data_IF_717758997504
#
_entry.id   IF_717758997504
#
_cell.length_a   1.000
_cell.length_b   1.000
_cell.length_c   1.000
_cell.angle_alpha   90.00
_cell.angle_beta   90.00
_cell.angle_gamma   90.00
#
_symmetry.space_group_name_H-M   'P 1'
#
loop_
_entity.id
_entity.type
_entity.pdbx_description
1 polymer ?
#
# COMPACT_ATOMS: atom_id res chain seq x y z
N UNK A 1 -26.54 -23.36 -11.07
CA UNK A 1 -26.20 -21.89 -11.67
C UNK A 1 -25.99 -22.54 -12.86
N UNK A 2 -26.38 -22.07 -14.39
CA UNK A 2 -25.76 -22.46 -15.47
C UNK A 2 -24.33 -21.97 -15.53
N UNK A 3 -22.87 -22.61 -15.13
CA UNK A 3 -21.88 -21.45 -15.69
C UNK A 3 -21.69 -21.70 -16.92
N UNK A 4 -21.58 -20.76 -17.91
CA UNK A 4 -21.56 -20.35 -19.11
C UNK A 4 -20.25 -20.55 -19.68
N UNK A 5 -19.54 -21.61 -20.15
CA UNK A 5 -18.04 -20.78 -20.62
C UNK A 5 -18.32 -20.30 -22.05
N UNK A 6 -17.37 -19.49 -22.02
CA UNK A 6 -17.28 -17.99 -23.31
C UNK A 6 -15.74 -18.06 -23.57
N UNK A 7 -15.41 -17.49 -25.27
CA UNK A 7 -14.40 -17.58 -25.33
C UNK A 7 -14.11 -15.96 -25.06
N UNK A 8 -13.32 -15.61 -24.63
CA UNK A 8 -12.48 -14.32 -24.69
C UNK A 8 -11.49 -14.06 -25.02
N UNK A 9 -10.75 -12.49 -26.14
CA UNK A 9 -9.29 -12.75 -25.93
C UNK A 9 -8.88 -11.88 -25.07
N UNK A 10 -7.77 -13.14 -24.56
CA UNK A 10 -6.72 -12.28 -23.26
C UNK A 10 -6.49 -11.20 -22.93
N UNK A 11 -5.99 -10.53 -24.17
CA UNK A 11 -5.86 -9.03 -24.32
C UNK A 11 -6.69 -7.91 -24.17
N UNK A 12 -8.39 -8.75 -23.90
CA UNK A 12 -9.27 -7.83 -23.64
C UNK A 12 -9.95 -8.01 -22.28
N UNK A 13 -9.04 -8.69 -21.24
CA UNK A 13 -9.43 -8.92 -20.26
C UNK A 13 -8.57 -8.31 -19.40
N UNK A 14 -9.20 -8.68 -18.22
CA UNK A 14 -7.73 -7.76 -16.55
C UNK A 14 -8.03 -8.72 -15.59
N UNK A 15 -6.47 -8.94 -15.15
CA UNK A 15 -7.00 -9.55 -13.88
C UNK A 15 -7.38 -8.71 -12.71
N UNK A 16 -8.16 -9.39 -11.70
CA UNK A 16 -8.89 -8.81 -10.60
C UNK A 16 -8.11 -9.53 -9.49
N UNK A 17 -8.54 -8.86 -8.26
CA UNK A 17 -8.17 -9.86 -6.86
C UNK A 17 -9.51 -10.31 -6.32
N UNK A 18 -9.25 -11.77 -5.68
CA UNK A 18 -10.50 -12.55 -5.61
C UNK A 18 -10.78 -12.36 -4.06
N UNK A 19 -10.30 -11.33 -3.65
CA UNK A 19 -10.57 -10.85 -2.38
C UNK A 19 -11.57 -9.43 -2.28
N UNK A 20 -11.92 -9.37 -3.79
CA UNK A 20 -12.97 -8.33 -3.96
C UNK A 20 -14.54 -9.03 -3.88
N UNK A 21 -14.55 -10.67 -3.78
CA UNK A 21 -15.75 -11.05 -3.73
C UNK A 21 -16.15 -11.89 -3.08
N UNK A 22 -17.19 -12.07 -2.27
CA UNK A 22 -17.73 -12.90 -1.12
C UNK A 22 -19.09 -12.92 -1.91
N UNK A 23 -19.94 -13.97 -1.07
CA UNK A 23 -21.06 -14.80 -1.16
C UNK A 23 -22.20 -13.51 -1.12
N UNK A 24 -23.19 -13.30 -1.86
CA UNK A 24 -24.34 -12.64 -2.12
C UNK A 24 -24.03 -11.33 -2.94
N UNK A 25 -22.79 -10.63 -3.04
CA UNK A 25 -22.04 -9.79 -3.67
C UNK A 25 -23.37 -9.74 -5.03
N UNK A 26 -23.77 -8.27 -5.32
CA UNK A 26 -23.95 -8.29 -6.84
C UNK A 26 -23.13 -7.27 -7.63
N UNK A 27 -22.55 -7.29 -8.36
CA UNK A 27 -21.37 -6.86 -9.04
C UNK A 27 -22.29 -5.92 -10.05
N UNK A 28 -21.97 -5.19 -10.65
CA UNK A 28 -22.68 -4.50 -11.54
C UNK A 28 -22.25 -5.03 -13.31
N UNK A 29 -21.04 -5.63 -13.10
CA UNK A 29 -20.02 -6.18 -14.58
C UNK A 29 -19.90 -7.72 -14.33
N UNK A 30 -20.28 -8.56 -15.64
CA UNK A 30 -19.61 -9.86 -15.51
C UNK A 30 -18.37 -10.34 -15.39
N UNK A 31 -18.19 -11.15 -14.25
CA UNK A 31 -16.77 -11.64 -13.97
C UNK A 31 -16.38 -12.89 -14.30
N UNK A 32 -15.29 -13.37 -14.46
CA UNK A 32 -14.47 -14.51 -15.38
C UNK A 32 -13.66 -14.98 -14.28
N UNK A 33 -13.77 -16.45 -14.56
CA UNK A 33 -12.48 -17.16 -13.69
C UNK A 33 -11.58 -17.94 -15.24
N UNK A 34 -10.54 -17.84 -15.53
CA UNK A 34 -9.77 -18.07 -16.30
C UNK A 34 -9.38 -19.99 -16.13
N UNK A 35 -9.58 -20.69 -17.22
CA UNK A 35 -9.88 -22.23 -17.33
C UNK A 35 -8.68 -22.47 -17.83
N UNK A 36 -8.38 -21.51 -19.09
CA UNK A 36 -7.24 -21.67 -20.14
C UNK A 36 -7.28 -20.63 -21.14
N UNK A 37 -6.33 -20.20 -21.66
CA UNK A 37 -6.03 -19.38 -22.67
C UNK A 37 -6.97 -18.91 -23.86
N UNK A 38 -8.06 -17.78 -23.36
CA UNK A 38 -8.82 -17.56 -24.35
C UNK A 38 -10.04 -18.14 -23.28
N UNK A 39 -10.02 -19.21 -22.80
CA UNK A 39 -11.54 -19.95 -22.32
C UNK A 39 -11.57 -19.23 -20.77
N UNK A 40 -12.84 -18.76 -20.92
CA UNK A 40 -13.50 -18.59 -19.34
C UNK A 40 -14.96 -19.14 -19.18
N UNK A 41 -14.79 -19.15 -17.81
CA UNK A 41 -16.33 -19.00 -16.96
C UNK A 41 -16.86 -18.46 -16.00
N UNK A 42 -18.03 -17.99 -17.09
CA UNK A 42 -18.81 -16.93 -16.48
C UNK A 42 -19.23 -16.95 -14.75
N UNK A 43 -18.81 -16.61 -13.80
CA UNK A 43 -19.32 -16.57 -12.22
C UNK A 43 -20.05 -15.72 -11.69
N UNK A 44 -20.21 -14.45 -12.36
CA UNK A 44 -21.30 -13.95 -11.49
C UNK A 44 -21.70 -13.18 -12.95
N UNK A 45 -23.15 -13.07 -13.17
CA UNK A 45 -23.42 -12.14 -14.11
C UNK A 45 -23.79 -10.58 -13.49
N UNK A 46 -23.90 -10.02 -14.83
CA UNK A 46 -24.39 -8.74 -14.21
C UNK A 46 -25.73 -8.22 -13.13
N UNK A 47 -25.55 -7.53 -12.15
CA UNK A 47 -26.32 -7.54 -10.92
C UNK A 47 -27.21 -8.87 -10.17
N UNK A 48 -26.52 -9.88 -10.75
CA UNK A 48 -26.74 -11.10 -10.02
C UNK A 48 -26.23 -11.45 -8.74
N UNK A 49 -26.60 -11.81 -7.43
CA UNK A 49 -26.64 -12.43 -6.27
C UNK A 49 -25.18 -13.57 -6.86
N UNK A 50 -24.08 -13.80 -6.44
CA UNK A 50 -22.77 -14.65 -6.70
C UNK A 50 -22.67 -15.05 -5.65
N UNK A 51 -22.53 -16.53 -5.64
CA UNK A 51 -21.94 -17.45 -4.35
C UNK A 51 -20.75 -17.66 -4.97
N UNK A 52 -19.74 -17.11 -4.48
CA UNK A 52 -18.14 -16.93 -5.00
C UNK A 52 -17.31 -17.97 -3.51
N UNK A 53 -17.81 -18.68 -2.72
CA UNK A 53 -17.43 -19.61 -1.84
C UNK A 53 -16.80 -20.94 -2.88
N UNK A 54 -17.84 -21.03 -4.08
CA UNK A 54 -17.78 -22.04 -5.13
C UNK A 54 -16.11 -21.81 -5.92
N UNK A 55 -15.69 -20.30 -5.48
CA UNK A 55 -14.39 -19.99 -6.69
C UNK A 55 -13.47 -21.11 -5.41
N UNK A 56 -13.18 -21.05 -4.10
CA UNK A 56 -12.07 -21.79 -3.29
C UNK A 56 -12.76 -23.43 -3.91
N UNK A 57 -13.66 -23.66 -3.93
CA UNK A 57 -13.95 -25.73 -4.65
C UNK A 57 -13.49 -25.88 -6.08
N UNK A 58 -13.12 -24.62 -6.92
CA UNK A 58 -11.97 -24.78 -8.06
C UNK A 58 -11.18 -24.38 -7.70
N UNK A 59 -10.66 -23.89 -6.73
CA UNK A 59 -9.37 -23.58 -6.46
C UNK A 59 -8.09 -24.01 -6.14
N UNK A 60 -7.73 -24.76 -7.03
CA UNK A 60 -6.15 -24.96 -7.20
C UNK A 60 -5.64 -23.28 -6.87
N UNK A 61 -4.53 -23.13 -6.16
CA UNK A 61 -3.77 -21.65 -5.61
C UNK A 61 -3.93 -21.22 -6.88
N UNK A 62 -3.80 -21.41 -8.66
CA UNK A 62 -4.18 -20.19 -9.53
C UNK A 62 -5.16 -20.33 -10.29
N UNK A 63 -6.20 -20.20 -9.54
CA UNK A 63 -7.38 -19.74 -10.25
C UNK A 63 -7.49 -18.14 -10.33
N UNK A 64 -7.70 -17.53 -11.69
CA UNK A 64 -7.43 -16.17 -11.54
C UNK A 64 -8.71 -15.67 -12.12
N UNK A 65 -9.56 -14.33 -11.56
CA UNK A 65 -10.47 -13.46 -12.01
C UNK A 65 -10.07 -12.60 -12.35
N UNK A 66 -11.40 -12.11 -13.69
CA UNK A 66 -10.76 -11.81 -14.80
C UNK A 66 -12.11 -10.86 -14.69
N UNK A 67 -12.11 -9.33 -15.08
CA UNK A 67 -13.09 -8.56 -16.07
C UNK A 67 -12.77 -8.33 -17.35
N UNK A 68 -13.97 -7.47 -18.12
CA UNK A 68 -13.36 -7.22 -19.71
C UNK A 68 -13.15 -5.69 -19.40
N UNK A 69 -12.02 -5.62 -19.95
CA UNK A 69 -11.73 -3.92 -20.30
C UNK A 69 -12.43 -2.84 -20.08
N UNK A 70 -13.47 -3.13 -21.08
CA UNK A 70 -14.88 -2.32 -21.78
C UNK A 70 -15.75 -1.79 -20.31
N UNK A 71 -15.58 -2.86 -19.32
CA UNK A 71 -16.28 -3.02 -18.08
C UNK A 71 -15.37 -2.62 -16.72
N UNK A 72 -14.63 -2.11 -16.93
CA UNK A 72 -13.46 -1.86 -15.64
C UNK A 72 -13.34 -0.77 -14.90
N UNK A 73 -14.07 0.38 -15.30
CA UNK A 73 -13.99 1.12 -15.36
C UNK A 73 -14.84 1.26 -13.44
N UNK A 74 -15.98 0.48 -14.42
CA UNK A 74 -17.53 0.40 -13.96
C UNK A 74 -17.02 -0.31 -12.71
N UNK A 75 -16.46 -1.63 -13.20
CA UNK A 75 -16.40 -2.49 -11.93
C UNK A 75 -15.00 -1.89 -10.59
N UNK A 76 -14.27 -0.40 -10.88
CA UNK A 76 -13.22 -0.50 -9.82
C UNK A 76 -14.09 1.04 -9.19
N UNK A 77 -15.13 1.29 -9.84
CA UNK A 77 -15.74 2.35 -9.09
C UNK A 77 -16.55 1.58 -8.16
N UNK A 78 -17.53 0.68 -8.65
CA UNK A 78 -17.95 -0.30 -7.89
C UNK A 78 -17.36 -0.49 -6.59
N UNK A 79 -16.04 -1.58 -6.61
CA UNK A 79 -15.13 -1.94 -5.74
C UNK A 79 -15.09 -0.31 -4.75
N UNK A 80 -14.67 0.49 -5.19
CA UNK A 80 -14.55 1.60 -4.28
C UNK A 80 -15.48 2.29 -3.20
N UNK A 81 -16.73 2.39 -4.29
CA UNK A 81 -18.12 2.50 -3.10
C UNK A 81 -18.39 1.48 -2.33
N UNK A 82 -17.95 0.25 -2.57
CA UNK A 82 -18.28 -1.14 -1.27
C UNK A 82 -17.28 -0.78 -0.04
N UNK A 83 -15.95 -0.46 -1.09
CA UNK A 83 -14.83 -0.24 0.30
C UNK A 83 -15.24 0.56 1.14
N UNK A 84 -15.69 1.67 0.90
CA UNK A 84 -16.52 3.12 1.45
C UNK A 84 -17.65 2.54 2.52
N UNK A 85 -18.34 2.07 1.61
CA UNK A 85 -19.23 1.26 3.20
C UNK A 85 -18.89 0.48 3.89
N UNK A 86 -18.03 -0.09 3.57
CA UNK A 86 -17.31 -1.10 4.60
C UNK A 86 -16.14 -0.80 5.31
N UNK A 87 -15.82 0.78 5.66
CA UNK A 87 -14.83 1.47 6.12
C UNK A 87 -15.85 2.02 7.50
N UNK A 88 -17.08 2.07 6.77
CA UNK A 88 -18.13 2.78 7.71
C UNK A 88 -18.57 1.79 8.95
N UNK A 89 -18.82 0.89 8.16
CA UNK A 89 -19.19 -0.71 9.56
C UNK A 89 -18.46 -1.01 10.22
N UNK A 90 -18.44 -0.98 11.66
CA UNK A 90 -18.27 -1.24 12.80
C UNK A 90 -18.01 -2.37 12.67
N UNK A 91 -19.25 -3.30 12.35
CA UNK A 91 -19.52 -4.99 12.63
C UNK A 91 -18.28 -5.99 11.77
N UNK A 92 -17.71 -4.47 10.99
CA UNK A 92 -16.58 -5.72 10.14
C UNK A 92 -15.32 -5.26 10.49
N UNK A 93 -14.61 -6.59 10.75
CA UNK A 93 -12.90 -6.78 11.24
C UNK A 93 -12.13 -5.97 10.64
N UNK A 94 -11.64 -5.06 11.43
CA UNK A 94 -10.31 -4.52 10.36
C UNK A 94 -9.60 -4.85 9.37
N UNK A 95 -9.10 -6.31 9.64
CA UNK A 95 -8.50 -7.12 8.57
C UNK A 95 -8.99 -7.35 7.52
N UNK A 96 -10.52 -7.60 7.76
CA UNK A 96 -11.63 -7.53 6.00
C UNK A 96 -11.51 -6.04 5.21
N UNK A 97 -11.70 -4.87 6.11
CA UNK A 97 -11.73 -3.55 5.56
C UNK A 97 -10.29 -3.65 4.64
N UNK A 98 -8.87 -3.80 5.67
CA UNK A 98 -7.46 -3.44 4.76
C UNK A 98 -7.30 -4.63 3.65
N UNK A 99 -8.16 -5.40 3.81
CA UNK A 99 -7.81 -6.09 2.67
C UNK A 99 -8.34 -5.82 1.16
N UNK A 100 -9.81 -4.93 1.07
CA UNK A 100 -10.21 -4.33 0.35
C UNK A 100 -9.51 -2.98 -0.14
N UNK A 101 -9.13 -2.25 0.87
CA UNK A 101 -7.97 -1.27 0.74
C UNK A 101 -6.84 -1.23 0.16
N UNK A 102 -6.32 -2.41 0.41
CA UNK A 102 -5.18 -2.90 -0.05
C UNK A 102 -4.83 -3.39 -1.82
N UNK A 103 -6.70 -4.39 -2.02
CA UNK A 103 -6.84 -4.17 -3.02
C UNK A 103 -6.62 -3.26 -4.34
N UNK A 104 -7.27 -2.25 -3.72
CA UNK A 104 -7.64 -0.49 -4.21
C UNK A 104 -6.09 -0.10 -4.49
N UNK A 105 -5.50 -0.08 -3.22
CA UNK A 105 -4.10 0.45 -3.59
C UNK A 105 -3.31 -0.23 -4.75
N UNK A 106 -2.87 -1.62 -4.77
CA UNK A 106 -2.31 -2.18 -5.32
C UNK A 106 -3.32 -1.84 -6.99
N UNK A 107 -4.44 -1.53 -7.16
CA UNK A 107 -5.12 -1.15 -8.34
C UNK A 107 -4.28 0.23 -8.97
N UNK A 108 -4.31 0.69 -8.31
CA UNK A 108 -3.63 2.44 -8.42
C UNK A 108 -2.37 2.41 -8.54
N UNK A 109 -1.56 1.54 -8.06
CA UNK A 109 -0.27 1.31 -8.31
C UNK A 109 0.12 0.77 -9.52
N UNK A 110 -0.24 -0.22 -9.97
CA UNK A 110 -0.73 -0.92 -11.47
C UNK A 110 -1.31 0.02 -12.13
N UNK A 111 -2.15 1.01 -12.53
CA UNK A 111 -2.00 1.85 -12.97
C UNK A 111 -0.88 2.75 -13.66
N UNK A 112 -0.02 3.11 -12.90
CA UNK A 112 1.11 3.83 -13.20
C UNK A 112 1.79 2.71 -13.96
N UNK A 113 2.06 1.28 -13.36
CA UNK A 113 2.76 0.54 -14.54
C UNK A 113 2.49 0.34 -16.38
N UNK A 114 1.36 0.72 -15.87
CA UNK A 114 0.67 0.70 -17.77
C UNK A 114 0.39 1.40 -18.33
N UNK A 115 1.10 2.80 -17.66
CA UNK A 115 0.92 4.41 -18.46
C UNK A 115 -0.61 4.47 -18.59
N UNK A 116 -1.47 4.34 -17.33
CA UNK A 116 -3.16 4.23 -17.99
C UNK A 116 -3.76 4.70 -17.14
N UNK A 117 -2.76 6.03 -16.45
CA UNK A 117 -3.54 6.67 -15.21
C UNK A 117 -4.39 7.87 -16.03
N UNK A 118 -5.59 7.63 -15.80
CA UNK A 118 -6.87 8.35 -16.18
C UNK A 118 -8.04 8.83 -15.65
N UNK A 119 -7.65 8.48 -14.48
CA UNK A 119 -8.82 8.91 -13.40
C UNK A 119 -8.35 9.54 -12.10
N UNK A 120 -7.53 10.83 -12.10
CA UNK A 120 -7.28 11.59 -10.91
C UNK A 120 -7.58 11.43 -9.43
N UNK A 121 -9.09 11.48 -9.92
CA UNK A 121 -10.34 11.52 -8.35
C UNK A 121 -10.23 9.35 -8.09
N UNK A 122 -9.94 8.67 -8.88
CA UNK A 122 -9.70 7.48 -7.88
C UNK A 122 -8.28 7.55 -6.79
N UNK A 123 -7.65 8.30 -7.42
CA UNK A 123 -6.03 8.30 -6.62
C UNK A 123 -6.12 9.07 -4.89
N UNK A 124 -7.22 10.09 -5.24
CA UNK A 124 -8.11 10.81 -3.75
C UNK A 124 -8.53 10.02 -3.42
N UNK A 125 -9.52 9.14 -3.79
CA UNK A 125 -10.63 8.61 -2.84
C UNK A 125 -9.98 7.51 -2.25
N UNK A 126 -8.75 6.66 -2.81
CA UNK A 126 -7.93 5.17 -2.23
C UNK A 126 -6.97 6.03 -1.39
N UNK A 127 -6.34 6.97 -1.68
CA UNK A 127 -5.86 7.52 -0.23
C UNK A 127 -6.16 8.30 0.76
N UNK A 128 -7.76 8.39 1.08
CA UNK A 128 -8.66 9.33 1.80
C UNK A 128 -9.25 7.56 2.12
N UNK A 129 -9.43 6.07 1.53
CA UNK A 129 -9.47 5.07 2.05
C UNK A 129 -8.53 4.87 3.00
N UNK A 130 -6.98 4.71 2.59
CA UNK A 130 -6.26 4.33 3.62
C UNK A 130 -5.88 5.02 4.40
N UNK A 131 -6.39 5.74 4.71
CA UNK A 131 -6.36 7.12 5.92
C UNK A 131 -7.33 6.87 6.64
N UNK A 132 -8.69 6.60 6.53
CA UNK A 132 -9.71 6.75 7.44
C UNK A 132 -9.57 5.38 7.62
N UNK A 133 -8.63 4.35 7.05
CA UNK A 133 -8.57 2.87 7.95
C UNK A 133 -7.56 3.00 8.59
N UNK A 134 -6.70 3.82 8.59
CA UNK A 134 -5.81 3.73 9.31
C UNK A 134 -5.97 4.52 11.05
N UNK A 135 -7.30 5.70 10.74
CA UNK A 135 -8.21 6.32 12.08
C UNK A 135 -8.23 5.83 12.47
N UNK A 136 -9.19 4.51 12.22
CA UNK A 136 -9.85 3.11 12.16
C UNK A 136 -9.07 2.55 13.53
N UNK A 137 -8.25 2.38 13.77
CA UNK A 137 -7.07 1.36 14.26
C UNK A 137 -6.67 2.22 15.78
N UNK A 138 -7.01 1.00 16.69
CA UNK A 138 -6.80 1.70 18.04
C UNK A 138 -5.49 1.24 18.96
N UNK A 139 -4.11 1.24 17.61
CA UNK A 139 -3.04 1.44 18.23
C UNK A 139 -2.13 0.56 17.35
N UNK A 140 -0.86 0.63 17.67
CA UNK A 140 0.02 -0.07 16.85
C UNK A 140 0.02 -2.19 16.74
N UNK A 141 -0.27 -2.13 18.30
CA UNK A 141 -0.48 -3.62 18.14
C UNK A 141 -1.31 -4.27 17.13
N UNK A 142 -2.82 -3.46 17.04
CA UNK A 142 -3.77 -3.61 16.11
C UNK A 142 -3.45 -3.70 14.68
N UNK A 143 -2.14 -2.88 14.49
CA UNK A 143 -1.82 -2.69 12.80
C UNK A 143 -0.73 -3.49 12.71
N UNK A 144 -0.32 -4.19 13.23
CA UNK A 144 1.15 -5.10 13.18
C UNK A 144 -0.35 -6.30 12.67
N UNK A 145 -1.48 -6.85 13.63
CA UNK A 145 -2.47 -8.05 13.56
C UNK A 145 -2.90 -7.67 11.94
N UNK A 146 -3.37 -6.80 11.65
CA UNK A 146 -3.94 -6.44 10.23
C UNK A 146 -2.54 -6.47 8.92
N UNK A 147 -1.78 -5.59 9.21
CA UNK A 147 -0.56 -6.31 8.26
C UNK A 147 -0.40 -7.34 8.32
N UNK A 148 0.09 -8.19 9.39
CA UNK A 148 0.29 -9.77 9.39
C UNK A 148 -0.85 -10.59 8.49
N UNK A 149 -1.86 -9.94 8.60
CA UNK A 149 -2.94 -10.99 7.94
C UNK A 149 -3.24 -10.49 6.44
N UNK A 150 -2.25 -9.64 5.48
CA UNK A 150 -2.18 -9.16 4.32
C UNK A 150 -1.41 -9.59 3.52
N UNK A 151 -1.44 -9.87 1.87
CA UNK A 151 -0.36 -10.45 1.38
C UNK A 151 0.87 -9.16 1.61
N UNK A 152 2.30 -10.06 0.99
CA UNK A 152 3.08 -9.18 0.86
C UNK A 152 3.40 -8.30 -0.41
N UNK A 153 3.17 -7.52 -0.84
CA UNK A 153 3.34 -6.24 -1.83
C UNK A 153 3.53 -5.03 -1.45
N UNK A 154 3.39 -4.35 -2.60
CA UNK A 154 3.94 -3.19 -2.57
C UNK A 154 2.67 -2.31 -1.77
N UNK A 155 1.46 -2.80 -2.26
CA UNK A 155 0.38 -1.86 -1.39
C UNK A 155 0.13 -2.49 -0.01
N UNK A 156 0.68 -3.29 0.25
CA UNK A 156 1.03 -3.74 2.07
C UNK A 156 1.80 -2.80 2.50
N UNK A 157 3.00 -2.34 1.82
CA UNK A 157 4.37 -1.12 2.56
C UNK A 157 3.52 0.29 2.46
N UNK A 158 2.91 0.04 1.33
CA UNK A 158 2.54 1.61 0.91
C UNK A 158 1.43 1.78 2.12
N UNK A 159 0.84 1.10 2.69
CA UNK A 159 -0.48 1.05 3.64
C UNK A 159 0.36 0.87 5.09
N UNK A 160 1.88 0.27 5.24
CA UNK A 160 2.17 0.25 6.31
C UNK A 160 2.67 1.54 6.74
N UNK A 161 3.42 1.96 5.43
CA UNK A 161 3.94 3.34 5.91
C UNK A 161 3.28 4.37 5.92
N UNK A 162 2.17 4.44 5.24
CA UNK A 162 0.90 5.36 6.07
C UNK A 162 0.40 5.05 7.30
N UNK A 163 -0.23 3.86 7.64
CA UNK A 163 -0.34 3.99 9.19
C UNK A 163 0.76 4.31 10.09
N UNK A 164 1.82 4.12 9.90
CA UNK A 164 3.24 4.47 10.77
C UNK A 164 3.08 6.01 10.64
N UNK A 165 3.11 6.56 9.73
CA UNK A 165 3.49 7.86 9.38
C UNK A 165 2.05 8.72 10.05
N UNK A 166 0.72 8.24 9.79
CA UNK A 166 -0.83 8.89 10.88
C UNK A 166 -0.39 8.80 12.12
N UNK A 167 0.10 7.80 12.67
CA UNK A 167 0.57 7.49 14.11
C UNK A 167 1.85 8.49 14.46
N UNK A 168 2.59 8.77 13.84
CA UNK A 168 3.98 9.31 14.27
C UNK A 168 3.03 10.99 14.15
N UNK A 169 2.20 11.39 13.29
CA UNK A 169 1.82 12.73 13.10
C UNK A 169 0.92 12.77 14.41
N UNK A 170 0.15 11.81 14.83
CA UNK A 170 -0.69 12.17 16.22
C UNK A 170 0.12 12.10 17.16
N UNK A 171 1.10 11.49 17.21
CA UNK A 171 1.49 11.83 18.75
C UNK A 171 2.63 12.77 18.77
N UNK A 172 3.05 13.76 17.47
CA UNK A 172 3.42 14.52 17.56
C UNK A 172 2.09 16.27 17.25
N UNK A 173 1.18 15.18 17.83
CA UNK A 173 0.07 16.63 17.72
C UNK A 173 -0.37 17.21 16.79
N UNK A 174 -0.02 17.08 15.59
CA UNK A 174 -0.58 17.56 14.12
C UNK A 174 -1.91 16.82 14.56
N UNK A 175 -2.68 18.10 14.12
CA UNK A 175 -4.65 17.75 13.95
C UNK A 175 -5.26 18.51 12.59
N UNK A 176 -4.38 18.59 12.05
CA UNK A 176 -4.97 19.21 10.28
C UNK A 176 -5.36 17.85 9.35
N UNK A 177 -6.74 18.23 9.05
CA UNK A 177 -6.57 17.15 8.07
C UNK A 177 -6.38 17.06 7.05
N UNK A 178 -5.85 18.68 6.31
CA UNK A 178 -5.70 18.28 5.26
C UNK A 178 -3.57 17.90 5.17
N UNK A 179 -3.20 17.80 6.55
CA UNK A 179 -1.93 17.10 6.50
C UNK A 179 -1.68 15.62 6.79
N UNK A 180 -2.81 14.98 7.39
CA UNK A 180 -3.25 14.14 7.28
C UNK A 180 -3.28 12.95 5.68
N UNK A 181 -4.40 13.80 4.96
CA UNK A 181 -4.88 13.36 3.34
C UNK A 181 -3.39 13.80 2.44
N UNK A 182 -2.45 14.84 2.80
CA UNK A 182 -1.19 14.95 2.04
C UNK A 182 -0.38 13.46 2.73
N UNK A 183 -0.05 13.36 3.60
CA UNK A 183 0.42 12.40 4.07
C UNK A 183 0.29 11.35 3.75
N UNK A 184 -1.16 10.51 3.91
CA UNK A 184 -1.78 9.62 2.85
C UNK A 184 -1.35 9.48 1.53
N UNK A 185 -1.53 10.64 0.98
CA UNK A 185 -1.65 10.43 -0.52
C UNK A 185 0.46 10.54 -1.14
N UNK A 186 0.83 10.71 -0.53
CA UNK A 186 2.33 10.52 -0.42
C UNK A 186 2.88 8.77 0.06
N UNK A 187 2.07 8.13 1.47
CA UNK A 187 2.72 7.17 1.49
C UNK A 187 2.36 6.02 0.47
N UNK A 188 0.86 6.15 -0.50
CA UNK A 188 0.65 5.19 -1.71
C UNK A 188 1.91 5.60 -2.36
N UNK A 189 2.21 6.73 -2.57
CA UNK A 189 2.46 6.91 -4.06
C UNK A 189 4.67 7.22 -3.69
N UNK A 190 4.98 6.94 -2.77
CA UNK A 190 6.24 7.33 -2.26
C UNK A 190 7.23 6.33 -3.72
N UNK A 191 6.94 5.17 -3.49
CA UNK A 191 7.46 4.28 -4.71
C UNK A 191 6.81 3.76 -6.01
N UNK A 192 6.02 4.79 -6.48
CA UNK A 192 5.82 4.31 -7.79
C UNK A 192 6.68 4.68 -8.66
N UNK A 193 7.92 5.55 -8.53
CA UNK A 193 9.05 5.45 -9.38
C UNK A 193 9.99 4.04 -9.56
N UNK A 194 9.69 2.91 -8.29
CA UNK A 194 10.13 1.76 -8.62
C UNK A 194 9.39 1.06 -10.10
N UNK A 195 8.24 1.12 -10.44
CA UNK A 195 7.95 0.34 -11.72
C UNK A 195 8.69 1.43 -13.04
N UNK A 196 9.36 2.42 -12.91
CA UNK A 196 10.20 2.72 -14.08
C UNK A 196 12.02 2.13 -13.83
N UNK A 197 12.06 1.19 -13.04
CA UNK A 197 13.37 0.83 -13.07
C UNK A 197 13.16 -0.75 -13.18
N UNK A 198 13.84 -1.17 -14.03
CA UNK A 198 14.06 -2.80 -14.96
C UNK A 198 14.00 -3.61 -13.50
N UNK A 199 12.87 -4.93 -13.85
CA UNK A 199 12.76 -5.81 -12.71
C UNK A 199 13.75 -6.38 -12.42
N UNK A 200 14.89 -6.98 -13.73
CA UNK A 200 15.63 -7.99 -12.92
C UNK A 200 16.64 -7.02 -11.67
N UNK A 201 16.89 -5.76 -11.78
CA UNK A 201 17.57 -5.34 -10.71
C UNK A 201 16.49 -5.94 -9.07
N UNK A 202 15.46 -4.95 -8.89
CA UNK A 202 14.83 -5.16 -8.22
C UNK A 202 14.74 -7.05 -7.14
N UNK A 203 15.27 -7.55 -7.90
CA UNK A 203 14.96 -9.44 -8.20
C UNK A 203 15.78 -9.53 -7.58
N UNK A 204 17.08 -9.10 -7.30
CA UNK A 204 18.34 -9.09 -6.88
C UNK A 204 18.58 -8.79 -5.40
N UNK A 205 19.33 -9.45 -4.67
CA UNK A 205 19.72 -8.77 -2.66
C UNK A 205 19.99 -7.58 -2.96
N UNK A 206 20.10 -6.61 -2.28
CA UNK A 206 20.72 -5.08 -2.35
C UNK A 206 22.67 -5.50 -2.50
N UNK A 207 22.85 -6.17 -1.60
CA UNK A 207 24.02 -6.27 -1.67
C UNK A 207 24.97 -6.93 -2.95
N UNK A 208 23.95 -7.60 -3.63
CA UNK A 208 24.98 -8.13 -5.08
C UNK A 208 24.59 -6.94 -6.30
N UNK A 209 24.02 -5.64 -5.87
CA UNK A 209 24.23 -4.78 -6.95
C UNK A 209 25.16 -3.87 -7.16
N UNK A 210 25.03 -3.63 -8.47
CA UNK A 210 26.36 -3.36 -9.12
C UNK A 210 26.51 -1.49 -8.67
N UNK A 211 27.25 -0.31 -8.69
CA UNK A 211 27.41 0.50 -8.85
C UNK A 211 26.19 1.26 -9.87
N UNK A 212 26.38 0.49 -11.15
CA UNK A 212 24.52 0.99 -11.69
C UNK A 212 23.51 0.58 -11.32
N UNK A 213 23.28 -0.33 -10.99
CA UNK A 213 22.06 -0.96 -10.18
C UNK A 213 21.71 -0.06 -8.94
N UNK A 214 22.01 -0.05 -8.05
CA UNK A 214 22.32 1.56 -7.01
C UNK A 214 21.95 2.70 -7.63
N UNK A 215 22.72 3.11 -8.56
CA UNK A 215 22.34 4.22 -9.29
C UNK A 215 20.90 4.71 -9.40
N UNK A 216 20.56 3.30 -10.55
CA UNK A 216 19.09 3.18 -10.61
C UNK A 216 18.31 3.13 -10.01
N UNK A 217 18.17 2.69 -9.03
CA UNK A 217 17.18 2.33 -7.62
C UNK A 217 16.94 3.68 -6.85
N UNK A 218 18.64 4.74 -6.64
CA UNK A 218 17.90 5.75 -5.86
C UNK A 218 17.65 7.03 -6.83
N UNK A 219 17.30 6.58 -8.66
CA UNK A 219 16.61 7.59 -8.82
C UNK A 219 15.19 7.47 -8.90
N UNK A 220 14.57 6.50 -8.47
CA UNK A 220 13.28 6.01 -8.52
C UNK A 220 12.28 7.74 -7.59
N UNK A 221 12.86 8.26 -6.77
CA UNK A 221 12.00 9.39 -6.23
C UNK A 221 12.09 10.26 -7.11
N UNK A 222 12.98 10.72 -8.19
CA UNK A 222 12.95 11.49 -9.15
C UNK A 222 12.23 11.37 -10.22
N UNK A 223 12.22 9.54 -10.81
CA UNK A 223 10.76 8.85 -11.54
C UNK A 223 9.57 9.34 -10.71
N UNK A 224 9.63 8.50 -9.49
CA UNK A 224 7.81 8.75 -8.86
C UNK A 224 7.65 10.42 -8.97
N UNK A 225 7.85 11.35 -9.14
CA UNK A 225 7.56 13.09 -9.10
C UNK A 225 7.21 12.96 -10.81
N UNK A 226 8.53 12.71 -11.45
CA UNK A 226 8.12 12.63 -12.74
C UNK A 226 6.75 12.06 -13.45
N UNK A 227 6.56 11.36 -13.07
CA UNK A 227 5.41 10.13 -13.54
C UNK A 227 3.80 10.74 -12.81
N UNK A 228 4.09 11.74 -11.66
CA UNK A 228 3.22 12.29 -10.98
C UNK A 228 2.97 14.00 -10.86
N UNK A 229 3.72 14.70 -11.74
CA UNK A 229 4.17 16.23 -11.36
C UNK A 229 2.29 16.82 -12.33
N UNK A 230 2.16 15.81 -13.42
CA UNK A 230 1.10 16.53 -14.60
C UNK A 230 -0.48 16.35 -13.46
N UNK A 231 -0.11 15.43 -12.52
CA UNK A 231 -1.54 14.64 -11.68
C UNK A 231 -2.19 16.09 -11.40
N UNK A 232 -3.57 16.72 -11.04
CA UNK A 232 -4.16 18.14 -10.57
C UNK A 232 -4.02 17.84 -9.08
N UNK A 233 -4.44 16.37 -8.74
CA UNK A 233 -4.69 15.68 -7.57
C UNK A 233 -3.39 15.62 -6.24
N UNK A 234 -2.29 16.00 -7.22
CA UNK A 234 -0.77 15.37 -6.40
C UNK A 234 -0.07 17.26 -6.18
N UNK A 235 -0.24 17.17 -4.95
CA UNK A 235 -0.09 18.87 -4.42
C UNK A 235 1.56 18.47 -4.63
N UNK A 236 2.75 19.59 -4.67
CA UNK A 236 3.91 20.19 -4.32
C UNK A 236 4.02 19.83 -3.41
N UNK A 237 3.48 19.79 -2.38
CA UNK A 237 3.76 18.83 -0.75
C UNK A 237 4.04 17.70 -1.25
N UNK A 238 3.35 17.36 -1.80
CA UNK A 238 3.11 15.49 -1.75
C UNK A 238 4.34 15.11 -2.99
N UNK A 239 4.56 16.03 -3.71
CA UNK A 239 5.71 15.53 -4.65
C UNK A 239 7.30 15.83 -4.23
N UNK A 240 7.22 16.45 -3.00
CA UNK A 240 8.05 17.10 -1.96
C UNK A 240 8.65 15.99 -1.05
N UNK A 241 7.66 15.52 -0.54
CA UNK A 241 7.79 13.93 0.69
C UNK A 241 8.10 12.84 -0.45
N UNK A 242 7.54 12.83 -2.15
CA UNK A 242 8.16 11.43 -2.38
C UNK A 242 9.70 11.59 -2.95
N UNK A 243 9.79 12.83 -3.25
CA UNK A 243 11.34 13.04 -3.70
C UNK A 243 12.31 12.64 -2.58
N UNK A 244 11.67 13.53 -0.99
CA UNK A 244 12.58 13.26 -0.19
C UNK A 244 12.87 12.17 0.90
N UNK A 245 12.02 10.72 0.65
CA UNK A 245 11.63 9.89 1.41
C UNK A 245 12.52 8.50 1.96
N UNK A 246 13.85 9.29 0.92
CA UNK A 246 14.88 8.36 1.18
C UNK A 246 16.21 9.36 1.57
N UNK A 247 15.96 10.51 1.66
CA UNK A 247 16.86 11.53 2.23
C UNK A 247 16.73 11.07 3.92
N UNK A 248 18.02 11.57 4.51
CA UNK A 248 18.18 11.38 6.21
C UNK A 248 19.04 12.31 6.65
N UNK A 249 18.82 12.63 8.08
CA UNK A 249 19.42 13.67 8.80
C UNK A 249 20.86 13.86 8.68
N UNK A 250 21.58 12.95 8.23
CA UNK A 250 22.71 12.98 8.26
C UNK A 250 23.33 13.79 6.49
N UNK A 251 22.59 13.26 5.63
CA UNK A 251 22.77 13.85 3.97
C UNK A 251 23.24 13.07 3.51
N UNK A 252 23.31 11.88 3.70
CA UNK A 252 23.79 10.59 3.45
C UNK A 252 22.99 9.83 2.46
N UNK A 253 21.95 10.09 2.65
CA UNK A 253 20.44 10.00 1.68
C UNK A 253 20.98 10.11 0.58
N UNK A 254 19.64 9.46 -0.31
CA UNK A 254 19.44 9.95 -1.87
C UNK A 254 17.58 11.06 -2.59
N UNK A 255 17.63 11.84 -2.97
CA UNK A 255 18.80 12.15 -4.05
C UNK A 255 19.33 12.65 -4.34
N UNK A 256 18.83 14.09 -3.15
CA UNK A 256 19.52 15.35 -3.17
C UNK A 256 20.52 15.33 -2.41
N UNK A 257 20.87 14.39 -1.50
CA UNK A 257 21.81 14.44 0.07
C UNK A 257 21.63 15.79 0.89
N UNK A 258 20.43 16.18 1.04
CA UNK A 258 20.27 17.01 1.45
C UNK A 258 19.96 16.74 3.29
N UNK A 259 20.26 17.45 4.29
CA UNK A 259 20.36 17.67 5.92
C UNK A 259 19.01 18.15 6.34
N UNK A 260 18.81 17.23 7.42
CA UNK A 260 17.66 17.44 8.29
C UNK A 260 16.71 19.15 8.32
N UNK A 261 17.83 20.17 8.48
CA UNK A 261 17.02 21.13 8.07
C UNK A 261 16.48 21.99 7.20
N UNK A 262 16.87 20.87 5.54
CA UNK A 262 16.11 20.84 4.51
C UNK A 262 15.50 20.09 4.21
N UNK A 263 15.08 18.99 4.56
CA UNK A 263 13.55 18.07 4.66
C UNK A 263 12.94 18.53 5.47
N UNK A 264 11.68 18.59 4.05
CA UNK A 264 10.34 19.28 4.26
C UNK A 264 9.92 18.46 5.84
N UNK A 265 8.92 19.32 6.96
CA UNK A 265 8.43 18.59 8.15
C UNK A 265 7.89 17.54 7.64
N UNK A 266 6.79 17.04 7.02
CA UNK A 266 6.42 16.14 6.72
C UNK A 266 7.33 14.85 5.68
N UNK A 267 8.01 15.18 5.19
CA UNK A 267 8.96 14.49 4.88
C UNK A 267 9.85 13.56 5.63
N UNK A 268 10.00 14.38 6.72
CA UNK A 268 10.66 13.42 8.06
C UNK A 268 9.56 12.57 8.64
N UNK A 269 8.56 13.05 8.71
CA UNK A 269 7.63 11.75 8.86
C UNK A 269 7.38 10.54 7.78
N UNK A 270 7.46 10.96 6.85
CA UNK A 270 7.31 9.99 5.80
C UNK A 270 8.79 9.10 5.79
N UNK A 271 10.09 9.73 5.76
CA UNK A 271 11.24 9.25 5.84
C UNK A 271 10.96 8.09 7.08
N UNK A 272 10.83 8.40 8.32
CA UNK A 272 10.59 7.80 9.43
C UNK A 272 9.88 6.52 9.44
N UNK A 273 8.81 6.44 8.74
CA UNK A 273 7.81 6.02 8.81
C UNK A 273 7.68 5.08 7.68
N UNK A 274 8.64 5.07 6.43
CA UNK A 274 9.01 4.16 5.41
C UNK A 274 10.11 3.41 5.75
N UNK A 275 10.90 4.03 6.53
CA UNK A 275 12.54 3.18 6.96
C UNK A 275 11.61 2.12 8.30
N UNK A 276 10.90 2.45 8.71
CA UNK A 276 10.35 1.93 10.04
C UNK A 276 9.38 0.40 9.42
N UNK A 277 8.69 0.61 8.11
CA UNK A 277 8.02 -0.08 7.31
C UNK A 277 8.26 -1.09 6.71
N UNK A 278 9.99 -1.22 6.39
CA UNK A 278 10.98 -1.86 5.79
C UNK A 278 11.38 -2.41 6.56
N UNK A 279 11.60 -1.99 7.81
CA UNK A 279 12.27 -3.45 8.66
C UNK A 279 11.41 -4.31 9.48
N UNK A 280 9.86 -3.82 9.54
CA UNK A 280 8.79 -4.71 9.98
C UNK A 280 8.24 -5.67 9.19
N UNK A 281 8.64 -5.38 7.62
CA UNK A 281 7.46 -6.09 6.59
C UNK A 281 8.83 -6.11 5.75
N UNK A 282 9.31 -7.63 5.89
CA UNK A 282 10.13 -7.64 4.67
C UNK A 282 9.81 -7.70 3.29
N UNK A 283 10.48 -6.72 2.33
CA UNK A 283 10.34 -5.82 1.33
C UNK A 283 11.47 -6.57 0.25
N UNK A 284 12.58 -7.14 0.42
CA UNK A 284 13.54 -7.46 -0.28
C UNK A 284 14.22 -8.72 -0.17
N UNK A 285 13.74 -9.87 -0.31
CA UNK A 285 14.87 -11.02 -0.84
C UNK A 285 14.99 -11.34 0.27
N UNK A 286 14.95 -11.65 1.41
CA UNK A 286 15.15 -12.76 2.34
C UNK A 286 16.29 -11.98 3.34
N UNK A 287 15.83 -10.54 3.58
CA UNK A 287 15.98 -9.75 4.51
C UNK A 287 15.12 -10.37 5.65
N UNK A 288 16.13 -10.85 7.10
CA UNK A 288 14.46 -10.76 8.22
C UNK A 288 14.45 -9.84 8.87
N UNK A 289 12.95 -9.99 8.72
CA UNK A 289 11.94 -8.56 8.93
C UNK A 289 12.57 -8.81 10.89
N UNK A 290 12.47 -7.85 11.44
CA UNK A 290 12.33 -7.51 12.85
C UNK A 290 10.76 -7.11 13.43
N UNK A 291 10.87 -7.58 14.69
CA UNK A 291 10.03 -7.03 15.54
C UNK A 291 10.11 -5.48 16.01
N UNK A 292 8.73 -4.59 16.47
CA UNK A 292 9.05 -3.17 16.16
C UNK A 292 10.05 -2.85 17.65
N UNK A 293 10.00 -3.46 18.66
CA UNK A 293 11.32 -3.13 19.52
C UNK A 293 12.70 -3.34 18.98
N UNK A 294 12.85 -4.41 18.30
CA UNK A 294 14.06 -4.18 17.90
C UNK A 294 14.35 -3.40 17.16
N UNK A 295 13.81 -3.24 15.87
CA UNK A 295 13.44 -2.63 14.46
C UNK A 295 13.90 -1.14 15.60
N UNK A 296 13.79 -0.36 16.80
CA UNK A 296 14.10 0.53 17.05
C UNK A 296 15.24 0.78 17.81
N UNK A 297 15.61 -0.44 18.19
CA UNK A 297 17.11 -0.94 18.78
C UNK A 297 18.09 -0.49 17.23
N UNK A 298 18.09 -1.38 16.72
CA UNK A 298 18.49 -1.39 15.75
C UNK A 298 18.88 0.03 14.92
N UNK A 299 18.08 0.60 14.90
CA UNK A 299 18.15 2.26 14.54
C UNK A 299 18.61 2.95 14.86
N UNK A 300 18.76 3.19 16.72
CA UNK A 300 19.58 3.44 17.68
C UNK A 300 20.61 3.16 17.72
N UNK A 301 21.20 2.06 17.67
CA UNK A 301 22.38 1.06 17.83
C UNK A 301 23.56 0.91 16.68
N UNK A 302 22.91 0.22 15.74
CA UNK A 302 23.92 0.03 14.33
C UNK A 302 23.45 1.21 13.37
N UNK A 303 22.30 1.90 13.28
CA UNK A 303 22.47 3.23 12.24
C UNK A 303 23.17 4.04 12.62
N UNK A 304 22.81 4.25 14.31
CA UNK A 304 23.37 5.69 14.54
C UNK A 304 22.35 7.29 14.62
N UNK A 305 20.92 6.22 14.84
CA UNK A 305 19.68 7.06 14.17
C UNK A 305 19.98 8.58 13.64
N UNK A 306 20.07 8.34 12.17
CA UNK A 306 20.00 9.09 10.81
C UNK A 306 18.69 10.25 10.48
N UNK A 307 18.04 9.96 11.67
CA UNK A 307 16.85 10.63 11.40
C UNK A 307 16.20 11.86 12.30
N UNK A 308 15.22 12.81 11.75
CA UNK A 308 14.64 14.21 12.88
C UNK A 308 14.68 13.07 14.60
N UNK A 309 15.40 13.88 14.94
CA UNK A 309 15.27 13.56 16.57
C UNK A 309 13.41 13.27 17.28
N UNK A 310 12.85 14.50 16.73
CA UNK A 310 11.60 14.59 17.44
C UNK A 310 10.99 13.61 16.61
N UNK A 311 10.79 13.51 15.06
CA UNK A 311 9.93 12.53 14.55
C UNK A 311 10.25 10.97 15.51
N UNK A 312 12.04 10.73 15.27
CA UNK A 312 11.57 9.39 15.69
C UNK A 312 11.62 9.08 17.47
N UNK A 313 11.20 10.51 17.83
CA UNK A 313 11.12 9.74 19.51
C UNK A 313 9.83 9.79 19.34
N UNK A 314 8.53 10.45 18.55
CA UNK A 314 7.20 9.89 19.16
C UNK A 314 6.78 8.83 18.22
N UNK A 315 8.04 7.99 17.27
CA UNK A 315 8.20 6.60 16.56
C UNK A 315 8.06 5.89 17.74
N UNK A 316 9.10 5.92 18.75
CA UNK A 316 9.98 5.57 19.98
C UNK A 316 8.66 5.25 21.03
N UNK A 317 7.79 6.09 21.25
CA UNK A 317 6.72 6.28 22.33
C UNK A 317 6.02 5.76 21.44
N UNK A 318 5.37 5.35 20.55
CA UNK A 318 4.13 4.59 20.47
C UNK A 318 4.39 3.32 20.46
N UNK A 319 5.47 2.99 20.22
CA UNK A 319 6.29 1.24 20.35
C UNK A 319 6.62 0.79 22.18
N UNK A 320 6.93 1.55 22.82
CA UNK A 320 7.00 2.11 24.41
C UNK A 320 5.59 1.60 24.92
N UNK A 321 4.56 2.40 24.38
CA UNK A 321 3.43 2.31 24.80
C UNK A 321 2.55 0.92 24.64
N UNK A 322 3.01 0.62 23.08
CA UNK A 322 2.34 -0.87 23.02
C UNK A 322 2.73 -1.70 23.84
N UNK A 323 4.15 -1.54 24.01
CA UNK A 323 4.81 -2.72 24.69
C UNK A 323 4.18 -3.01 25.95
N UNK A 324 3.77 -1.92 26.68
CA UNK A 324 3.25 -1.30 27.66
C UNK A 324 1.89 -2.27 27.90
N UNK A 325 1.38 -1.85 27.08
CA UNK A 325 0.02 -2.16 27.38
C UNK A 325 0.16 -4.21 26.67
N UNK A 326 0.58 -4.60 25.99
CA UNK A 326 0.85 -6.09 25.81
C UNK A 326 1.45 -6.86 27.25
N UNK A 327 2.06 -6.49 28.01
CA UNK A 327 2.46 -6.83 29.54
C UNK A 327 1.47 -6.19 30.33
N UNK A 328 0.77 -5.56 30.12
CA UNK A 328 -0.71 -5.41 31.14
C UNK A 328 -1.93 -6.62 30.79
N UNK A 329 -2.10 -6.37 29.44
CA UNK A 329 -2.68 -8.09 29.05
C UNK A 329 -2.39 -9.48 29.10
N UNK A 330 -1.37 -9.37 29.45
CA UNK A 330 -0.51 -10.78 29.39
C UNK A 330 -0.50 -11.24 30.90
N UNK A 331 -1.01 -10.04 32.07
CA UNK A 331 -0.53 -10.38 33.30
C UNK A 331 -1.96 -10.68 33.97
N UNK A 332 -3.25 -10.24 33.17
CA UNK A 332 -5.01 -10.68 33.20
C UNK A 332 -4.80 -11.83 33.42
#
# INVERSE_FOLDING_TARGET
MDNKEVTLNDADVIEVKKNYFFDGLSCPVPVYLRLSQGHYLVIAKPNEKALFSSLNSFANAQSRVFVEKVHYDTFIRFVTSLTESMIGNETLPAVTKAKYVQGLSHHVIQLFENKKFSNEQQLTRVSSLVLKLSQSVSGFGEIEKILSALPNDDAKHSMATCFIAIMIAEEMEITQGQVFEKLSMACLLHDIGLHYIPNEFLKKPRHDWTPEEHAHYESHPIKGIEALRDLKEVTQDVLIMIVEHHENALGTGFPKKIRDVKISPLGRILIVANYFADLLFERVNGAQSYDAPLAIEFIENVLGQPFNKQVFRALKNIIILNEMKKRIDNAK
#
